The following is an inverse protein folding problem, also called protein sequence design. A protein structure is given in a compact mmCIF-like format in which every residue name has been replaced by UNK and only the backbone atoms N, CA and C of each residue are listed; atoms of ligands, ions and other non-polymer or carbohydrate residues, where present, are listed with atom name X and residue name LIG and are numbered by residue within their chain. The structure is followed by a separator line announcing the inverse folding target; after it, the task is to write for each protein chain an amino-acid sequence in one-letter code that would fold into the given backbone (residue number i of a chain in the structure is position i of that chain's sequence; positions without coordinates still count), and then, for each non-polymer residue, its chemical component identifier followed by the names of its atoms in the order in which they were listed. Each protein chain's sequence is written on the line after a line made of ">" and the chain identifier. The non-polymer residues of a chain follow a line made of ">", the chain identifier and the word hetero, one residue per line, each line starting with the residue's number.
data_IF_277295404445
#
_entry.id   IF_277295404445
#
_cell.length_a   1.000
_cell.length_b   1.000
_cell.length_c   1.000
_cell.angle_alpha   90.00
_cell.angle_beta   90.00
_cell.angle_gamma   90.00
#
_symmetry.space_group_name_H-M   'P 1'
#
loop_
_entity.id
_entity.type
_entity.pdbx_description
1 polymer ?
#
# COMPACT_ATOMS: atom_id res chain seq x y z
N UNK A 1 -7.40 3.52 13.72
CA UNK A 1 -6.31 2.89 13.50
C UNK A 1 -6.65 1.19 13.35
N UNK A 2 -6.81 0.27 12.01
CA UNK A 2 -6.80 -0.85 12.48
C UNK A 2 -5.74 -1.57 13.11
N UNK A 3 -6.03 -2.11 14.34
CA UNK A 3 -4.91 -2.79 15.39
C UNK A 3 -4.85 -4.16 15.36
N UNK A 4 -6.24 -4.71 14.90
CA UNK A 4 -5.94 -6.49 14.37
C UNK A 4 -6.52 -6.75 13.33
N UNK A 5 -6.47 -8.31 12.60
CA UNK A 5 -7.19 -8.66 11.86
C UNK A 5 -6.85 -10.10 11.95
N UNK A 6 -8.15 -10.91 11.83
CA UNK A 6 -8.34 -12.08 12.13
C UNK A 6 -9.00 -12.65 10.65
N UNK A 7 -8.63 -13.80 9.65
CA UNK A 7 -8.68 -14.58 8.23
C UNK A 7 -8.59 -15.75 9.06
N UNK A 8 -10.02 -16.42 8.60
CA UNK A 8 -10.19 -17.70 8.78
C UNK A 8 -10.95 -17.92 6.96
N UNK A 9 -10.25 -19.24 6.91
CA UNK A 9 -10.68 -19.73 5.52
C UNK A 9 -10.93 -19.33 4.19
N UNK A 10 -10.00 -17.81 4.08
CA UNK A 10 -9.90 -17.31 3.21
C UNK A 10 -8.32 -17.61 2.02
N UNK A 11 -8.57 -17.91 1.02
CA UNK A 11 -7.66 -17.66 0.05
C UNK A 11 -6.36 -19.20 0.90
N UNK A 12 -4.90 -18.20 0.84
CA UNK A 12 -4.14 -18.82 1.04
C UNK A 12 -3.92 -19.27 3.39
N UNK A 13 -4.80 -18.81 3.43
CA UNK A 13 -4.80 -18.68 5.02
C UNK A 13 -6.32 -19.59 5.40
N UNK A 14 -6.46 -21.21 6.30
CA UNK A 14 -6.67 -21.41 6.95
C UNK A 14 -7.51 -20.49 7.93
N UNK A 15 -6.21 -19.93 8.72
CA UNK A 15 -6.45 -19.31 10.27
C UNK A 15 -4.82 -18.30 9.86
N UNK A 16 -5.56 -16.89 10.36
CA UNK A 16 -4.33 -15.90 10.61
C UNK A 16 -4.96 -14.82 11.29
N UNK A 17 -3.69 -14.28 12.16
CA UNK A 17 -4.49 -13.42 13.17
C UNK A 17 -3.31 -12.66 12.79
N UNK A 18 -3.64 -11.14 12.74
CA UNK A 18 -2.35 -10.10 12.66
C UNK A 18 -2.67 -9.29 13.42
N UNK A 19 -1.63 -8.52 14.12
CA UNK A 19 -1.49 -7.33 14.90
C UNK A 19 -1.05 -6.56 14.45
N UNK A 20 -1.70 -5.35 14.16
CA UNK A 20 -1.06 -3.95 13.20
C UNK A 20 -0.75 -2.95 14.22
N UNK A 21 0.34 -1.92 13.60
CA UNK A 21 0.93 -1.06 13.99
C UNK A 21 0.72 0.52 12.86
N UNK A 22 1.36 1.27 12.97
CA UNK A 22 1.78 2.45 11.90
C UNK A 22 2.25 1.87 10.82
N UNK A 23 2.86 1.38 10.95
CA UNK A 23 4.03 0.77 9.79
C UNK A 23 3.91 -0.67 9.70
N UNK A 24 3.01 -0.86 8.34
CA UNK A 24 3.37 -2.29 8.59
C UNK A 24 3.94 -2.98 7.00
N UNK A 25 5.11 -3.42 6.98
CA UNK A 25 5.56 -4.32 5.56
C UNK A 25 5.25 -5.94 5.42
N UNK A 26 4.63 -6.01 4.58
CA UNK A 26 4.60 -7.44 4.52
C UNK A 26 5.29 -8.09 2.94
N UNK A 27 6.10 -9.08 3.49
CA UNK A 27 7.16 -9.56 2.74
C UNK A 27 7.26 -11.37 2.36
N UNK A 28 8.02 -11.88 1.91
CA UNK A 28 7.95 -13.33 1.33
C UNK A 28 7.04 -13.56 -0.12
N UNK A 29 7.71 -14.73 -0.44
CA UNK A 29 7.73 -15.02 -2.10
C UNK A 29 6.36 -15.14 -2.56
N UNK A 30 6.30 -14.78 -4.21
CA UNK A 30 4.71 -14.41 -4.52
C UNK A 30 4.02 -15.76 -4.44
N UNK A 31 2.49 -15.52 -4.20
CA UNK A 31 1.51 -16.58 -4.00
C UNK A 31 1.81 -16.78 -2.35
N UNK A 32 2.41 -16.62 -1.35
CA UNK A 32 2.33 -16.87 0.01
C UNK A 32 1.40 -15.94 0.98
N UNK A 33 0.33 -15.17 0.18
CA UNK A 33 -0.46 -15.00 1.04
C UNK A 33 -0.41 -13.22 1.60
N UNK A 34 0.04 -12.66 1.07
CA UNK A 34 0.39 -11.33 1.09
C UNK A 34 -0.91 -10.45 0.64
N UNK A 35 -1.10 -10.66 -0.84
CA UNK A 35 -1.97 -10.06 -1.59
C UNK A 35 -3.40 -10.41 -1.00
N UNK A 36 -3.30 -11.99 -0.51
CA UNK A 36 -4.85 -12.55 0.06
C UNK A 36 -5.10 -11.62 1.36
N UNK A 37 -4.47 -11.60 2.06
CA UNK A 37 -4.26 -9.92 3.50
C UNK A 37 -5.11 -8.72 2.96
N UNK A 38 -4.26 -8.67 1.85
CA UNK A 38 -4.70 -6.56 1.06
C UNK A 38 -6.51 -7.23 0.91
N UNK A 39 -6.31 -7.80 -0.61
CA UNK A 39 -7.90 -8.37 -0.34
C UNK A 39 -8.46 -8.59 0.54
N UNK A 40 -8.57 -9.13 1.72
CA UNK A 40 -9.35 -8.89 2.46
C UNK A 40 -10.15 -8.03 3.04
N UNK A 41 -9.05 -6.89 3.38
CA UNK A 41 -9.43 -5.61 3.55
C UNK A 41 -10.19 -5.00 2.52
N UNK A 42 -10.08 -5.25 1.35
CA UNK A 42 -11.04 -4.40 -0.03
C UNK A 42 -11.93 -5.09 -0.32
N UNK A 43 -12.36 -6.78 -0.08
CA UNK A 43 -13.65 -7.16 0.29
C UNK A 43 -14.22 -6.62 1.53
N UNK A 44 -14.05 -6.53 2.13
CA UNK A 44 -14.63 -5.61 2.96
C UNK A 44 -15.47 -4.48 2.92
N UNK A 45 -14.41 -3.57 2.36
CA UNK A 45 -14.57 -2.03 2.07
C UNK A 45 -15.71 -2.01 0.78
N UNK A 46 -15.25 -3.19 -0.14
CA UNK A 46 -16.54 -2.91 -1.17
C UNK A 46 -17.55 -3.38 -0.86
N UNK A 47 -17.78 -4.72 0.26
CA UNK A 47 -18.96 -5.02 0.47
C UNK A 47 -19.83 -4.18 1.47
N UNK A 48 -19.59 -3.10 1.94
CA UNK A 48 -20.09 -2.22 2.68
C UNK A 48 -20.49 -1.33 1.75
N UNK A 49 -19.91 -0.41 0.79
CA UNK A 49 -19.94 0.41 0.22
C UNK A 49 -20.84 -0.04 -1.21
N UNK A 50 -20.42 -0.83 -1.93
CA UNK A 50 -21.15 -1.06 -3.08
C UNK A 50 -22.05 -2.10 -2.87
N UNK A 51 -21.76 -3.21 -2.15
CA UNK A 51 -22.79 -4.02 -1.57
C UNK A 51 -24.00 -3.68 -0.53
N UNK A 52 -24.06 -2.88 -0.15
CA UNK A 52 -24.83 -1.95 0.62
C UNK A 52 -24.60 -2.55 2.25
N UNK A 53 -24.19 -3.55 2.69
CA UNK A 53 -24.03 -3.98 3.49
C UNK A 53 -23.32 -5.03 4.23
N UNK A 54 -21.74 -4.35 5.04
CA UNK A 54 -21.38 -6.22 5.35
C UNK A 54 -21.77 -7.26 5.91
N UNK A 55 -22.56 -6.87 6.72
CA UNK A 55 -23.66 -7.95 7.22
C UNK A 55 -24.85 -8.22 6.45
N UNK A 56 -24.68 -8.59 5.50
CA UNK A 56 -25.93 -8.51 4.05
C UNK A 56 -24.58 -9.99 3.08
N UNK A 57 -23.78 -9.64 2.55
CA UNK A 57 -23.18 -10.49 1.93
C UNK A 57 -21.89 -10.10 1.87
N UNK A 58 -20.77 -10.81 1.34
CA UNK A 58 -19.40 -10.71 0.60
C UNK A 58 -19.77 -10.36 -0.47
N UNK A 59 -19.37 -9.13 -1.04
CA UNK A 59 -18.89 -9.25 -2.63
C UNK A 59 -17.72 -9.80 -2.73
N UNK A 60 -17.70 -10.77 -3.78
CA UNK A 60 -15.90 -11.26 -3.98
C UNK A 60 -15.91 -10.35 -5.42
N UNK A 61 -16.65 -9.45 -6.23
CA UNK A 61 -16.79 -8.80 -7.57
C UNK A 61 -17.30 -7.45 -7.15
N UNK A 62 -16.28 -6.75 -7.30
CA UNK A 62 -17.02 -5.28 -7.68
C UNK A 62 -15.56 -4.29 -8.11
N UNK A 63 -15.70 -3.08 -7.73
CA UNK A 63 -14.77 -2.01 -8.30
C UNK A 63 -13.25 -2.01 -7.86
N UNK A 64 -12.99 -2.14 -6.74
CA UNK A 64 -11.64 -2.51 -5.93
C UNK A 64 -11.19 -3.84 -6.58
N UNK A 65 -11.64 -4.64 -6.47
CA UNK A 65 -11.54 -6.04 -7.03
C UNK A 65 -12.11 -7.51 -7.24
N UNK A 66 -11.96 -8.53 -8.38
CA UNK A 66 -12.86 -9.29 -8.61
C UNK A 66 -11.30 -10.46 -8.48
N UNK A 67 -11.94 -11.39 -7.71
CA UNK A 67 -11.72 -12.68 -6.94
C UNK A 67 -12.38 -14.37 -7.59
N UNK A 68 -13.20 -13.53 -8.19
CA UNK A 68 -13.98 -14.79 -8.83
C UNK A 68 -15.47 -14.97 -8.04
N UNK A 69 -15.50 -16.52 -7.73
CA UNK A 69 -16.26 -16.53 -7.02
C UNK A 69 -15.90 -17.23 -5.71
N UNK A 70 -16.90 -18.43 -5.03
CA UNK A 70 -16.94 -18.85 -3.84
C UNK A 70 -15.62 -19.92 -3.76
N UNK A 71 -15.54 -20.22 -5.19
CA UNK A 71 -14.70 -21.52 -4.86
C UNK A 71 -13.55 -21.13 -4.71
N UNK A 72 -12.85 -19.77 -5.56
CA UNK A 72 -11.83 -19.59 -5.44
C UNK A 72 -11.33 -18.12 -4.89
N UNK A 73 -12.43 -17.58 -3.44
CA UNK A 73 -12.27 -16.91 -2.12
C UNK A 73 -11.64 -18.17 -1.07
N UNK A 74 -12.60 -19.11 -1.22
CA UNK A 74 -12.23 -20.46 0.23
C UNK A 74 -10.94 -21.21 -0.14
N UNK A 75 -10.71 -21.16 1.24
CA UNK A 75 -9.30 -21.96 0.96
C UNK A 75 -8.99 -23.10 1.27
N UNK A 76 -8.60 -23.73 0.13
CA UNK A 76 -8.01 -25.59 0.16
C UNK A 76 -7.97 -26.50 1.60
N UNK A 77 -7.45 -26.10 2.62
CA UNK A 77 -7.25 -26.50 3.98
C UNK A 77 -8.51 -26.09 5.18
N UNK A 78 -9.71 -25.21 4.22
CA UNK A 78 -10.44 -24.78 5.39
C UNK A 78 -11.17 -25.99 6.22
N UNK A 79 -12.04 -26.18 7.38
CA UNK A 79 -12.13 -26.90 7.76
C UNK A 79 -13.16 -26.70 8.52
N UNK A 80 -14.36 -25.90 7.89
CA UNK A 80 -15.54 -25.38 8.40
C UNK A 80 -15.82 -24.31 6.91
N UNK A 81 -17.49 -24.69 6.93
CA UNK A 81 -18.06 -24.30 5.68
C UNK A 81 -18.60 -22.97 5.66
N UNK A 82 -17.42 -21.85 6.04
CA UNK A 82 -17.64 -20.43 6.07
C UNK A 82 -16.15 -20.03 5.75
N UNK A 83 -16.18 -18.56 5.68
CA UNK A 83 -15.48 -17.46 5.63
C UNK A 83 -15.27 -16.01 6.67
N UNK A 84 -14.56 -16.31 7.36
CA UNK A 84 -14.64 -15.32 8.30
C UNK A 84 -13.55 -14.41 8.44
N UNK A 85 -14.38 -12.97 9.10
CA UNK A 85 -13.19 -12.08 9.51
C UNK A 85 -13.51 -11.20 10.08
N UNK A 86 -12.52 -11.13 11.53
CA UNK A 86 -12.77 -10.44 12.77
C UNK A 86 -11.76 -8.60 12.23
N UNK A 87 -11.97 -7.71 12.72
CA UNK A 87 -11.01 -6.75 12.74
C UNK A 87 -11.31 -5.59 14.09
N UNK A 88 -10.20 -4.90 14.78
CA UNK A 88 -10.09 -4.46 15.79
C UNK A 88 -9.68 -2.82 15.27
N UNK A 89 -10.69 -1.98 15.77
CA UNK A 89 -9.93 -0.84 15.46
C UNK A 89 -9.62 -0.24 16.72
N UNK A 90 -8.83 0.28 16.60
CA UNK A 90 -8.11 0.44 18.24
C UNK A 90 -8.48 -0.19 19.89
N UNK A 91 -7.96 -1.23 18.96
CA UNK A 91 -8.39 -2.35 20.06
C UNK A 91 -9.91 -2.71 20.50
N UNK A 92 -10.79 -2.51 19.66
CA UNK A 92 -12.19 -2.51 20.30
C UNK A 92 -12.48 -3.31 18.70
N UNK A 93 -13.03 -4.45 19.12
CA UNK A 93 -13.82 -5.18 17.89
C UNK A 93 -14.76 -4.30 17.44
N UNK A 94 -14.59 -4.14 15.78
CA UNK A 94 -15.25 -3.67 14.68
C UNK A 94 -16.12 -4.49 13.69
N UNK A 95 -15.79 -5.34 13.66
CA UNK A 95 -15.82 -6.61 12.76
C UNK A 95 -15.77 -7.69 13.29
N UNK A 96 -17.21 -8.63 13.02
CA UNK A 96 -17.25 -10.29 13.43
C UNK A 96 -17.61 -10.53 12.55
N UNK A 97 -17.39 -10.64 11.64
CA UNK A 97 -18.69 -11.78 9.98
C UNK A 97 -18.03 -13.17 9.82
N UNK A 98 -19.14 -13.99 9.81
CA UNK A 98 -18.86 -15.00 9.08
C UNK A 98 -19.64 -15.24 7.90
N UNK A 99 -19.29 -15.23 6.57
CA UNK A 99 -20.15 -15.85 5.48
C UNK A 99 -19.74 -17.24 4.98
N UNK A 100 -21.36 -17.65 4.76
CA UNK A 100 -21.40 -18.99 4.16
C UNK A 100 -20.75 -19.25 2.88
N UNK A 101 -20.23 -20.57 2.88
CA UNK A 101 -19.35 -21.41 2.09
C UNK A 101 -20.22 -21.51 0.68
N UNK A 102 -20.29 -21.19 -0.49
CA UNK A 102 -21.15 -21.01 -1.51
C UNK A 102 -20.19 -21.28 -3.41
N UNK A 103 -19.81 -22.17 -3.19
CA UNK A 103 -18.54 -22.37 -4.78
C UNK A 103 -18.97 -21.80 -5.94
N UNK A 104 -20.02 -21.69 -6.17
CA UNK A 104 -20.47 -21.45 -7.77
C UNK A 104 -20.66 -19.54 -7.78
N UNK A 105 -21.43 -18.99 -6.44
CA UNK A 105 -22.00 -17.32 -6.44
C UNK A 105 -20.59 -16.62 -6.12
N UNK A 106 -20.65 -15.77 -6.64
CA UNK A 106 -19.86 -14.05 -6.37
C UNK A 106 -19.85 -13.11 -5.19
N UNK A 107 -21.71 -13.33 -4.76
CA UNK A 107 -21.96 -12.78 -3.41
C UNK A 107 -22.17 -13.91 -2.44
N UNK A 108 -21.48 -13.76 -1.08
CA UNK A 108 -21.53 -14.66 -0.06
C UNK A 108 -22.83 -14.36 0.62
N UNK A 109 -23.66 -14.99 1.47
CA UNK A 109 -24.15 -14.79 2.20
C UNK A 109 -23.46 -14.56 3.71
N UNK A 110 -24.20 -13.43 4.49
CA UNK A 110 -23.44 -13.50 5.98
C UNK A 110 -24.26 -14.90 6.46
N UNK A 111 -23.35 -14.85 7.54
CA UNK A 111 -24.31 -16.10 8.76
C UNK A 111 -25.12 -15.12 9.93
N UNK A 112 -26.46 -15.07 9.72
CA UNK A 112 -26.74 -14.22 10.78
C UNK A 112 -27.06 -13.69 12.10
N UNK A 113 -26.26 -14.81 12.59
CA UNK A 113 -25.61 -15.35 14.33
C UNK A 113 -24.22 -14.90 14.58
N UNK A 114 -23.61 -14.26 13.03
CA UNK A 114 -21.64 -13.73 13.00
C UNK A 114 -22.00 -12.52 12.25
N UNK A 115 -22.42 -11.51 12.34
CA UNK A 115 -22.84 -10.48 11.68
C UNK A 115 -22.38 -8.74 12.25
N UNK A 116 -21.65 -9.13 13.29
CA UNK A 116 -21.49 -7.70 14.17
C UNK A 116 -20.30 -6.83 13.25
N UNK A 117 -21.07 -5.87 13.31
CA UNK A 117 -20.42 -4.21 12.47
C UNK A 117 -20.40 -3.44 13.26
N UNK A 118 -19.69 -2.76 13.89
CA UNK A 118 -19.90 -1.40 14.86
C UNK A 118 -19.00 -0.47 14.34
N UNK A 119 -19.60 0.36 12.90
CA UNK A 119 -19.06 1.65 12.52
C UNK A 119 -19.94 2.50 12.52
N UNK A 120 -19.75 3.20 14.25
CA UNK A 120 -20.50 4.28 14.53
C UNK A 120 -20.12 5.49 13.55
N UNK A 121 -20.55 5.79 13.08
CA UNK A 121 -21.01 7.66 11.84
C UNK A 121 -19.28 7.01 10.94
N UNK A 122 -19.47 6.32 10.75
CA UNK A 122 -18.93 6.11 8.99
C UNK A 122 -16.94 6.30 9.29
N UNK A 123 -16.60 6.08 10.36
CA UNK A 123 -15.48 6.83 11.08
C UNK A 123 -14.36 5.84 10.81
N UNK A 124 -14.63 5.09 10.52
CA UNK A 124 -13.19 4.09 10.07
C UNK A 124 -13.14 4.48 9.32
N UNK A 125 -11.62 4.43 8.81
CA UNK A 125 -10.57 5.21 7.47
C UNK A 125 -11.01 3.62 6.83
N UNK A 126 -11.23 2.62 7.01
CA UNK A 126 -11.71 1.86 6.13
C UNK A 126 -12.73 1.56 5.36
N UNK A 127 -13.67 2.34 5.27
CA UNK A 127 -14.90 2.77 5.09
C UNK A 127 -15.50 4.04 4.62
N UNK A 128 -14.41 4.95 4.63
CA UNK A 128 -14.84 6.61 4.43
C UNK A 128 -13.96 7.06 3.14
N UNK A 129 -13.42 8.35 3.36
CA UNK A 129 -12.44 9.17 1.52
C UNK A 129 -10.75 8.54 2.44
N UNK A 130 -10.85 8.41 3.60
CA UNK A 130 -9.33 8.35 4.74
C UNK A 130 -8.82 6.74 3.91
N UNK A 131 -9.59 6.26 3.58
CA UNK A 131 -8.73 4.66 2.28
C UNK A 131 -8.06 5.32 1.32
N UNK A 132 -6.90 4.82 1.40
CA UNK A 132 -5.93 5.48 0.37
C UNK A 132 -5.43 3.81 -0.50
N UNK A 133 -5.38 3.60 -1.28
CA UNK A 133 -5.01 2.37 -2.39
C UNK A 133 -4.13 2.60 -3.39
N UNK A 134 -3.30 1.98 -3.18
CA UNK A 134 -2.52 2.16 -4.91
C UNK A 134 -2.00 0.04 -5.23
N UNK A 135 -2.56 -0.10 -6.34
CA UNK A 135 -2.39 -1.72 -6.50
C UNK A 135 -0.82 -1.67 -7.40
N UNK A 136 -0.74 -2.72 -7.16
CA UNK A 136 1.21 -2.87 -8.29
C UNK A 136 0.67 -2.67 -9.69
N UNK A 137 -0.21 -2.51 -10.30
CA UNK A 137 -0.48 -2.08 -11.49
C UNK A 137 -1.25 -0.71 -11.63
N UNK A 138 -0.12 0.03 -11.75
CA UNK A 138 -0.12 1.74 -11.63
C UNK A 138 -0.49 2.23 -13.37
N UNK A 139 -0.85 2.97 -13.77
CA UNK A 139 -0.83 3.85 -14.43
C UNK A 139 0.09 3.88 -15.35
N UNK A 140 0.34 3.81 -17.04
CA UNK A 140 1.66 3.27 -18.13
C UNK A 140 1.66 5.22 -18.29
N UNK A 141 2.68 5.69 -19.02
CA UNK A 141 3.51 6.38 -19.31
C UNK A 141 2.59 6.84 -20.29
N UNK A 142 1.56 8.06 -20.52
CA UNK A 142 0.96 8.20 -21.08
C UNK A 142 1.44 9.92 -21.71
N UNK A 143 0.94 10.42 -23.17
CA UNK A 143 1.65 11.93 -23.72
C UNK A 143 0.41 12.99 -22.49
N UNK A 144 -1.26 12.40 -22.47
CA UNK A 144 -2.11 13.48 -21.85
C UNK A 144 -2.89 12.30 -21.46
N UNK A 145 -3.00 12.39 -19.89
CA UNK A 145 -4.11 11.86 -19.07
C UNK A 145 -5.67 12.36 -19.16
N UNK A 146 -6.41 11.75 -19.37
CA UNK A 146 -8.26 12.22 -18.60
C UNK A 146 -8.02 12.78 -17.23
N UNK A 147 -8.72 14.01 -17.20
CA UNK A 147 -9.36 14.37 -16.42
C UNK A 147 -10.34 13.86 -16.13
N UNK A 148 -10.64 13.46 -14.37
CA UNK A 148 -11.98 13.03 -13.72
C UNK A 148 -12.05 14.24 -12.08
N UNK A 149 -12.65 15.01 -12.80
CA UNK A 149 -12.92 16.49 -11.69
C UNK A 149 -13.46 15.77 -10.55
N UNK A 150 -14.62 15.06 -10.31
CA UNK A 150 -15.46 14.88 -9.43
C UNK A 150 -14.77 14.09 -8.62
N UNK A 151 -14.15 12.63 -9.23
CA UNK A 151 -13.43 12.18 -8.29
C UNK A 151 -12.13 12.35 -7.95
N UNK A 152 -11.25 13.69 -8.50
CA UNK A 152 -10.21 14.65 -7.72
C UNK A 152 -10.83 15.92 -6.74
N UNK A 153 -11.73 16.38 -7.40
CA UNK A 153 -12.15 17.70 -6.59
C UNK A 153 -13.35 17.43 -5.08
N UNK A 154 -13.86 16.44 -5.21
CA UNK A 154 -15.07 15.70 -4.42
C UNK A 154 -14.11 14.63 -3.18
N UNK A 155 -13.47 14.08 -4.09
CA UNK A 155 -13.29 12.81 -3.27
C UNK A 155 -11.82 12.34 -2.98
N UNK A 156 -11.05 13.85 -3.17
CA UNK A 156 -9.81 13.62 -3.55
C UNK A 156 -8.89 12.25 -3.50
N UNK A 157 -9.38 11.92 -4.49
CA UNK A 157 -9.81 10.33 -4.89
C UNK A 157 -8.40 9.78 -6.54
N UNK A 158 -7.02 9.53 -5.99
CA UNK A 158 -6.07 9.31 -7.09
C UNK A 158 -6.39 8.56 -8.26
N UNK A 159 -7.52 7.54 -7.83
CA UNK A 159 -7.62 6.55 -8.58
C UNK A 159 -6.50 4.95 -8.12
N UNK A 160 -6.89 3.93 -7.89
CA UNK A 160 -6.92 2.77 -7.47
C UNK A 160 -4.88 2.66 -8.55
N UNK A 161 -4.62 2.90 -9.49
CA UNK A 161 -3.94 2.91 -10.17
C UNK A 161 -2.62 4.30 -10.01
N UNK A 162 -3.17 5.12 -9.57
CA UNK A 162 -2.92 6.28 -9.37
C UNK A 162 -3.27 7.52 -11.06
N UNK A 163 -4.50 7.04 -11.42
CA UNK A 163 -4.75 7.29 -12.88
C UNK A 163 -4.89 9.35 -12.75
N UNK A 164 -5.12 9.72 -11.77
CA UNK A 164 -5.84 10.90 -11.42
C UNK A 164 -4.57 11.67 -10.67
N UNK A 165 -3.54 11.13 -10.49
CA UNK A 165 -2.55 11.68 -9.83
C UNK A 165 -1.97 13.11 -10.35
N UNK A 166 -1.91 12.91 -11.96
CA UNK A 166 -1.33 13.92 -12.71
C UNK A 166 -2.80 15.51 -12.41
N UNK A 167 -4.17 14.85 -12.32
CA UNK A 167 -4.86 16.23 -12.03
C UNK A 167 -5.06 16.50 -10.63
N UNK A 168 -4.90 15.46 -9.72
CA UNK A 168 -4.63 15.95 -8.42
C UNK A 168 -3.39 17.15 -8.31
N UNK A 169 -2.13 16.47 -8.90
CA UNK A 169 -1.14 17.58 -8.89
C UNK A 169 -1.34 18.89 -9.26
N UNK A 170 -1.83 19.05 -10.48
CA UNK A 170 -2.23 20.24 -10.89
C UNK A 170 -3.41 20.83 -10.50
N UNK A 171 -4.38 20.15 -9.52
CA UNK A 171 -5.70 20.99 -8.71
C UNK A 171 -4.86 21.42 -7.38
N UNK A 172 -3.84 20.76 -7.01
CA UNK A 172 -3.82 20.57 -5.97
C UNK A 172 -2.28 21.10 -4.85
N UNK A 173 -1.51 21.08 -6.54
CA UNK A 173 0.19 21.59 -6.02
C UNK A 173 0.11 22.72 -5.05
N UNK A 174 -0.49 23.07 -4.57
CA UNK A 174 -0.24 24.79 -3.48
C UNK A 174 -0.90 24.40 -2.54
N UNK A 175 -1.69 22.88 -1.67
CA UNK A 175 -2.14 22.68 -0.65
C UNK A 175 -0.55 22.06 0.27
N UNK A 176 -1.03 22.90 1.19
CA UNK A 176 0.13 22.49 2.39
C UNK A 176 0.16 20.92 2.56
N UNK A 177 1.46 20.14 3.03
CA UNK A 177 1.81 19.04 3.15
C UNK A 177 1.67 18.93 4.89
N UNK A 178 0.58 18.11 5.32
CA UNK A 178 -0.18 18.58 6.89
C UNK A 178 0.74 17.41 7.66
N UNK A 179 1.43 16.13 7.39
CA UNK A 179 1.98 15.90 8.06
C UNK A 179 3.71 16.25 8.06
N UNK A 180 4.27 17.09 8.93
CA UNK A 180 5.26 17.41 9.18
C UNK A 180 6.48 16.92 8.93
N UNK A 181 6.11 15.37 9.69
CA UNK A 181 7.60 14.43 9.75
C UNK A 181 7.85 14.42 8.33
N UNK A 182 7.21 14.15 7.08
CA UNK A 182 7.45 14.47 5.46
C UNK A 182 7.82 15.42 5.09
N UNK A 183 7.83 16.35 5.56
CA UNK A 183 8.10 17.27 4.90
C UNK A 183 9.64 17.55 4.97
N UNK A 184 10.21 17.31 3.06
CA UNK A 184 11.78 17.58 2.47
C UNK A 184 12.21 18.83 3.23
N UNK A 185 13.72 19.08 4.31
CA UNK A 185 14.64 19.70 4.39
C UNK A 185 14.81 21.00 3.11
N UNK A 186 14.97 19.84 1.93
CA UNK A 186 15.39 20.89 0.20
C UNK A 186 13.91 21.75 -0.42
N UNK A 187 12.76 21.43 0.37
CA UNK A 187 11.39 21.59 -0.33
C UNK A 187 11.83 23.16 -0.17
N UNK A 188 11.06 24.10 -1.21
CA UNK A 188 11.37 25.47 -0.96
C UNK A 188 10.24 26.26 -0.34
N UNK A 189 9.21 25.53 0.03
CA UNK A 189 8.03 26.18 0.96
C UNK A 189 7.41 24.21 1.13
N UNK A 190 6.03 24.94 2.35
CA UNK A 190 5.38 23.50 2.86
C UNK A 190 4.02 23.16 1.27
N UNK A 191 4.45 23.79 0.27
CA UNK A 191 3.45 23.16 -0.92
C UNK A 191 3.89 21.94 -1.28
N UNK A 192 3.06 21.27 -1.36
CA UNK A 192 2.35 20.04 -2.25
C UNK A 192 3.82 19.14 -3.05
N UNK A 193 3.28 20.43 -4.51
CA UNK A 193 4.39 20.46 -5.11
C UNK A 193 6.29 20.26 -4.67
N UNK A 194 6.54 21.40 -3.98
CA UNK A 194 7.76 21.55 -3.71
C UNK A 194 8.36 20.62 -2.83
N UNK A 195 7.10 19.62 -1.83
CA UNK A 195 7.76 18.63 -1.38
C UNK A 195 7.74 17.60 -2.33
N UNK A 196 6.61 17.56 -3.59
CA UNK A 196 6.73 16.27 -4.44
C UNK A 196 8.34 16.37 -4.88
N UNK A 197 8.73 17.50 -5.40
CA UNK A 197 9.81 17.82 -6.46
C UNK A 197 11.39 17.35 -5.55
N UNK A 198 11.37 17.82 -4.17
CA UNK A 198 12.47 17.80 -3.16
C UNK A 198 12.40 15.86 -3.23
N UNK A 199 11.44 15.25 -3.08
CA UNK A 199 11.22 14.08 -2.44
C UNK A 199 11.55 13.17 -3.75
N UNK A 200 11.45 13.61 -5.01
CA UNK A 200 11.38 13.16 -6.40
C UNK A 200 12.91 13.06 -6.77
N UNK A 201 13.23 14.27 -6.39
CA UNK A 201 14.64 14.71 -6.39
C UNK A 201 15.86 13.55 -5.45
N UNK A 202 15.17 12.77 -4.63
CA UNK A 202 16.20 12.13 -3.53
C UNK A 202 15.95 10.35 -4.11
N UNK A 203 15.04 10.32 -4.94
CA UNK A 203 15.06 9.05 -5.81
C UNK A 203 15.40 9.26 -7.38
N UNK A 204 15.33 10.18 -7.63
CA UNK A 204 15.47 10.45 -9.17
C UNK A 204 15.90 11.92 -9.14
N UNK A 205 17.99 12.12 -9.15
CA UNK A 205 18.49 13.99 -9.11
C UNK A 205 17.84 14.75 -9.64
N UNK A 206 17.86 15.83 -9.88
CA UNK A 206 17.28 16.90 -10.99
C UNK A 206 15.99 16.69 -10.90
N UNK A 207 14.89 15.80 -10.80
CA UNK A 207 13.93 15.62 -11.70
C UNK A 207 12.77 16.89 -10.81
N UNK A 208 12.34 17.53 -11.62
CA UNK A 208 11.00 18.10 -11.11
C UNK A 208 9.41 18.08 -11.97
N UNK A 209 8.71 18.07 -11.05
CA UNK A 209 7.76 17.66 -11.81
C UNK A 209 6.11 19.07 -12.17
N UNK A 210 5.79 18.78 -13.54
CA UNK A 210 4.95 19.66 -14.08
C UNK A 210 3.94 19.35 -14.39
N UNK A 211 2.97 19.57 -13.46
CA UNK A 211 1.38 18.81 -14.07
C UNK A 211 0.49 20.36 -14.16
N UNK A 212 -0.46 20.25 -15.54
CA UNK A 212 -1.25 21.21 -15.93
C UNK A 212 -2.34 21.00 -16.19
N UNK A 213 -3.76 21.06 -16.27
CA UNK A 213 -4.77 20.54 -16.02
C UNK A 213 -5.56 21.73 -17.57
N UNK A 214 -5.73 21.08 -18.16
CA UNK A 214 -6.41 21.92 -19.97
C UNK A 214 -7.94 22.01 -20.10
N UNK A 215 -8.74 22.67 -19.19
CA UNK A 215 -9.86 22.52 -19.16
C UNK A 215 -10.62 22.69 -20.35
N UNK A 216 -10.40 23.25 -21.06
CA UNK A 216 -10.97 23.73 -22.76
C UNK A 216 -10.80 21.91 -23.52
N UNK A 217 -9.48 21.86 -23.21
CA UNK A 217 -9.74 19.82 -24.05
C UNK A 217 -10.13 18.88 -22.53
N UNK A 218 -10.58 19.33 -21.82
CA UNK A 218 -10.13 18.27 -20.42
C UNK A 218 -9.36 16.91 -20.32
N UNK A 219 -8.29 17.74 -20.73
CA UNK A 219 -6.93 16.71 -20.67
C UNK A 219 -5.94 17.21 -19.39
N UNK A 220 -5.21 16.45 -18.80
CA UNK A 220 -3.96 16.93 -17.82
C UNK A 220 -2.52 16.35 -18.78
N UNK A 221 -1.98 17.56 -18.78
CA UNK A 221 -0.37 17.30 -19.29
C UNK A 221 0.01 16.80 -17.73
N UNK A 222 0.96 16.02 -18.09
CA UNK A 222 2.33 15.74 -17.31
C UNK A 222 3.43 15.76 -18.02
N UNK A 223 4.12 16.63 -17.60
CA UNK A 223 5.37 17.08 -18.04
C UNK A 223 6.90 16.41 -17.00
N UNK A 224 7.84 16.41 -16.90
CA UNK A 224 9.29 16.08 -16.25
C UNK A 224 10.56 17.25 -16.81
N UNK A 225 10.93 18.18 -16.22
CA UNK A 225 12.34 18.98 -16.52
C UNK A 225 13.06 18.35 -15.20
N UNK A 226 14.91 18.75 -16.29
CA UNK A 226 16.08 17.81 -15.09
C UNK A 226 16.76 19.21 -15.23
N UNK A 227 17.48 19.22 -14.24
CA UNK A 227 18.48 20.12 -13.73
C UNK A 227 19.46 20.11 -14.62
N UNK A 228 19.85 21.10 -15.07
CA UNK A 228 21.13 20.93 -16.06
C UNK A 228 22.10 22.45 -15.88
N UNK A 229 22.82 22.28 -14.85
CA UNK A 229 23.60 23.16 -14.33
C UNK A 229 22.95 24.38 -13.46
N UNK A 230 22.68 25.68 -14.10
CA UNK A 230 21.91 26.78 -13.38
C UNK A 230 20.58 26.84 -14.55
N UNK A 231 20.53 26.09 -15.36
CA UNK A 231 18.90 26.29 -15.91
C UNK A 231 18.70 24.56 -15.64
N UNK A 232 17.52 24.60 -16.69
CA UNK A 232 16.72 23.18 -16.62
C UNK A 232 16.50 22.65 -18.13
N UNK A 233 16.30 21.15 -18.32
CA UNK A 233 16.00 20.77 -19.18
C UNK A 233 14.62 21.87 -20.15
N UNK A 234 14.32 20.98 -21.39
CA UNK A 234 12.62 21.23 -21.60
C UNK A 234 12.27 20.45 -21.36
N UNK A 235 10.79 20.75 -21.31
CA UNK A 235 9.80 19.67 -21.07
C UNK A 235 9.71 18.15 -21.69
N UNK A 236 10.26 17.15 -20.78
CA UNK A 236 10.13 15.51 -21.02
C UNK A 236 8.84 15.32 -20.62
N UNK A 237 7.94 15.11 -21.66
CA UNK A 237 6.47 13.34 -21.82
C UNK A 237 7.10 12.26 -20.63
N UNK A 238 6.19 11.92 -19.93
CA UNK A 238 6.26 10.57 -19.08
C UNK A 238 6.62 9.71 -20.49
N UNK A 239 6.25 9.44 -21.49
CA UNK A 239 6.63 8.29 -22.61
C UNK A 239 8.38 8.78 -22.71
N UNK A 240 9.05 9.18 -22.53
CA UNK A 240 10.20 10.06 -22.36
C UNK A 240 11.50 10.04 -21.63
N UNK A 241 10.60 9.54 -20.60
CA UNK A 241 11.46 9.94 -19.29
C UNK A 241 11.87 8.32 -18.07
N UNK A 242 10.50 6.85 -19.00
CA UNK A 242 11.25 5.94 -18.09
C UNK A 242 10.28 5.77 -17.01
N UNK A 243 9.44 4.58 -16.89
CA UNK A 243 8.23 4.05 -16.10
C UNK A 243 8.58 4.96 -14.58
N UNK A 244 9.73 4.91 -14.14
CA UNK A 244 9.82 4.62 -12.49
C UNK A 244 9.23 5.76 -12.57
N UNK A 245 9.41 6.91 -12.92
CA UNK A 245 8.91 8.08 -12.79
C UNK A 245 6.70 8.19 -12.80
N UNK A 246 6.65 7.61 -13.70
CA UNK A 246 5.35 7.50 -13.69
C UNK A 246 4.62 6.72 -12.65
N UNK A 247 5.29 5.62 -12.32
CA UNK A 247 5.26 4.33 -11.13
C UNK A 247 4.86 4.91 -10.21
N UNK A 248 6.01 5.78 -9.40
CA UNK A 248 6.36 6.22 -8.07
C UNK A 248 5.79 7.74 -7.62
N UNK A 249 5.42 8.48 -9.49
CA UNK A 249 4.80 9.71 -8.74
C UNK A 249 3.17 9.60 -7.52
N UNK A 250 2.62 8.28 -8.52
CA UNK A 250 1.06 8.23 -7.41
C UNK A 250 1.85 8.21 -5.49
N UNK A 251 2.49 7.20 -5.56
CA UNK A 251 3.38 6.86 -4.16
C UNK A 251 3.34 8.11 -3.37
N UNK A 252 4.43 8.85 -4.05
CA UNK A 252 4.72 10.13 -3.53
C UNK A 252 3.28 11.03 -3.13
N UNK A 253 2.99 11.48 -4.09
CA UNK A 253 1.49 12.27 -3.88
C UNK A 253 0.54 11.84 -3.30
N UNK A 254 0.46 10.70 -2.77
CA UNK A 254 -0.44 9.74 -1.88
C UNK A 254 0.08 9.93 -0.83
N UNK A 255 1.45 9.59 -0.20
CA UNK A 255 1.78 9.72 0.88
C UNK A 255 2.14 10.98 1.22
N UNK A 256 2.36 12.22 0.76
CA UNK A 256 2.83 13.80 1.03
C UNK A 256 1.35 14.57 0.97
N UNK A 257 0.26 14.04 0.45
CA UNK A 257 -1.46 14.67 0.76
C UNK A 257 -2.01 13.94 1.67
N UNK A 258 -1.36 12.74 2.47
CA UNK A 258 -2.25 12.26 3.49
C UNK A 258 -1.88 13.15 4.96
N UNK A 259 -2.99 12.42 5.41
CA UNK A 259 -3.76 13.21 6.87
C UNK A 259 -3.47 12.34 8.17
N UNK A 260 -3.26 13.01 9.22
CA UNK A 260 -3.40 12.01 10.62
C UNK A 260 -4.45 11.34 10.44
N UNK A 261 -4.71 9.64 10.32
CA UNK A 261 -5.64 9.11 11.02
C UNK A 261 -5.83 8.41 9.51
N UNK A 262 -5.34 8.50 7.92
CA UNK A 262 -5.46 8.03 6.91
C UNK A 262 -4.60 6.40 6.93
N UNK A 263 -5.88 5.77 5.97
CA UNK A 263 -5.23 4.16 5.70
C UNK A 263 -4.88 3.71 4.52
N UNK A 264 -3.41 4.02 4.50
CA UNK A 264 -2.61 3.72 3.15
C UNK A 264 -2.42 2.90 2.68
N UNK A 265 -2.35 1.89 1.92
CA UNK A 265 -2.46 0.48 1.05
C UNK A 265 -1.98 0.18 0.05
N UNK A 266 -0.53 -0.16 -0.12
CA UNK A 266 0.01 -0.20 -1.30
C UNK A 266 1.32 -1.41 -2.02
N UNK A 267 1.19 -1.95 -3.14
CA UNK A 267 1.77 -2.38 -3.26
C UNK A 267 2.61 -2.37 -4.15
N UNK A 268 3.86 -3.00 -3.95
CA UNK A 268 4.74 -3.13 -4.80
C UNK A 268 5.49 -1.28 -5.06
N UNK A 269 5.82 -0.40 -3.78
CA UNK A 269 5.69 0.81 -4.15
C UNK A 269 7.26 0.74 -4.44
N UNK A 270 7.90 -0.42 -4.60
CA UNK A 270 9.69 -0.19 -5.21
C UNK A 270 9.73 -0.64 -6.24
N UNK A 271 8.73 -0.45 -7.42
CA UNK A 271 8.45 -1.07 -9.01
C UNK A 271 9.23 -0.27 -9.57
N UNK A 272 10.34 -0.44 -10.43
CA UNK A 272 10.86 0.29 -11.67
C UNK A 272 12.41 1.84 -10.83
N UNK A 273 12.19 1.34 -9.58
CA UNK A 273 12.96 2.31 -8.94
C UNK A 273 14.56 1.64 -8.40
N UNK A 274 15.80 2.82 -8.58
CA UNK A 274 16.77 2.05 -7.95
C UNK A 274 16.81 1.67 -6.81
N UNK A 275 17.79 1.22 -6.11
CA UNK A 275 18.32 0.67 -4.74
C UNK A 275 18.15 2.00 -3.77
N UNK A 276 18.82 2.79 -3.66
CA UNK A 276 18.84 3.81 -3.74
C UNK A 276 17.21 4.87 -3.26
N UNK A 277 16.21 4.81 -4.13
CA UNK A 277 15.11 5.00 -4.22
C UNK A 277 14.46 4.63 -3.77
N UNK A 278 14.44 3.02 -3.53
CA UNK A 278 13.78 2.58 -2.98
C UNK A 278 13.89 2.61 -1.13
N UNK A 279 14.83 2.51 -1.07
CA UNK A 279 15.88 3.26 0.41
C UNK A 279 14.63 4.37 1.09
N UNK A 280 14.73 5.09 -0.11
CA UNK A 280 14.43 6.63 0.33
C UNK A 280 13.03 6.75 0.43
N UNK A 281 12.15 5.75 -0.54
CA UNK A 281 10.52 5.62 0.03
C UNK A 281 10.44 4.97 0.95
N UNK A 282 11.04 3.65 1.72
CA UNK A 282 11.20 3.52 2.74
C UNK A 282 11.22 4.68 3.83
N UNK A 283 12.12 5.52 3.87
CA UNK A 283 12.47 6.49 5.02
C UNK A 283 10.93 7.81 4.55
N UNK A 284 10.46 8.12 3.43
CA UNK A 284 9.12 8.68 3.66
C UNK A 284 8.10 7.95 4.02
N UNK A 285 7.44 6.38 3.94
CA UNK A 285 6.58 6.07 4.02
C UNK A 285 6.77 5.95 5.98
N UNK A 286 8.19 5.87 6.49
CA UNK A 286 8.26 5.57 7.80
C UNK A 286 7.58 7.04 8.67
N UNK A 287 8.25 7.98 7.74
CA UNK A 287 8.05 9.74 8.30
C UNK A 287 6.15 9.50 8.61
N UNK A 288 5.98 9.18 7.54
CA UNK A 288 3.91 9.08 6.89
C UNK A 288 3.57 8.72 8.29
N UNK A 289 4.16 7.65 8.62
CA UNK A 289 3.28 6.41 9.79
C UNK A 289 3.65 7.13 11.11
N UNK A 290 5.01 7.93 11.53
CA UNK A 290 5.18 8.89 12.72
C UNK A 290 4.38 9.64 12.74
N UNK A 291 3.93 10.39 11.32
CA UNK A 291 3.31 11.48 11.64
C UNK A 291 1.50 10.78 11.74
N UNK A 292 1.30 10.08 12.32
CA UNK A 292 -0.20 9.36 12.14
C UNK A 292 -1.35 9.07 11.35
N UNK A 293 -0.17 8.41 10.22
CA UNK A 293 -0.78 7.98 8.92
C UNK A 293 -0.60 6.09 9.12
N UNK A 294 -2.06 5.44 9.44
CA UNK A 294 -1.59 3.76 9.02
C UNK A 294 -1.34 3.75 7.62
N UNK A 295 0.09 2.66 7.61
CA UNK A 295 0.46 2.23 6.19
C UNK A 295 0.74 0.75 6.44
N UNK A 296 -0.19 0.10 5.28
CA UNK A 296 0.59 -1.29 4.77
C UNK A 296 0.99 -1.32 3.53
N UNK A 297 2.07 -1.91 3.71
CA UNK A 297 3.24 -2.26 2.26
C UNK A 297 3.01 -3.75 1.64
N UNK A 298 2.70 -4.01 0.56
CA UNK A 298 3.30 -5.56 0.27
C UNK A 298 4.91 -5.13 -0.44
N UNK A 299 5.75 -5.96 -0.26
CA UNK A 299 7.04 -4.87 -0.82
C UNK A 299 8.15 -6.83 -0.92
N UNK A 300 8.93 -6.88 -1.67
CA UNK A 300 10.11 -7.86 -2.13
C UNK A 300 11.20 -6.70 -2.17
N UNK A 301 11.25 -5.46 -1.66
CA UNK A 301 12.31 -5.03 -1.75
C UNK A 301 12.50 -4.74 0.29
N UNK A 302 14.57 -5.39 0.01
CA UNK A 302 15.52 -5.62 0.84
C UNK A 302 15.85 -4.12 1.03
N UNK A 303 15.67 -3.18 0.00
CA UNK A 303 16.42 -1.66 0.63
C UNK A 303 15.21 -1.14 0.85
N UNK A 304 14.00 -0.89 0.71
CA UNK A 304 12.85 -0.67 0.84
C UNK A 304 12.75 -0.99 2.74
N UNK A 305 12.87 -2.39 3.11
CA UNK A 305 12.99 -2.68 4.50
C UNK A 305 14.63 -1.61 5.21
N UNK A 306 15.24 -2.14 4.13
CA UNK A 306 16.16 -1.09 4.75
C UNK A 306 16.16 0.48 4.90
N UNK A 307 15.69 0.77 4.28
CA UNK A 307 15.11 2.52 4.53
C UNK A 307 14.14 2.38 6.05
N UNK A 308 13.63 1.85 5.81
CA UNK A 308 12.88 1.75 7.23
C UNK A 308 12.89 1.37 8.46
N UNK A 309 14.23 0.70 8.29
CA UNK A 309 15.41 0.51 9.24
C UNK A 309 16.23 1.39 9.56
N UNK A 310 16.69 2.00 8.91
CA UNK A 310 17.26 3.43 9.04
C UNK A 310 16.97 4.79 9.73
N UNK A 311 15.79 4.58 9.19
CA UNK A 311 14.62 5.47 9.63
C UNK A 311 14.02 4.93 11.03
N UNK A 312 14.07 4.00 11.74
CA UNK A 312 14.02 3.43 13.22
C UNK A 312 15.23 4.05 13.76
N UNK A 313 16.43 3.28 13.56
CA UNK A 313 17.50 3.65 13.67
C UNK A 313 17.99 4.89 14.15
N UNK A 314 17.70 6.26 13.31
CA UNK A 314 17.94 7.35 13.19
C UNK A 314 16.50 8.30 13.99
N UNK A 315 15.52 7.47 14.66
CA UNK A 315 14.12 7.56 15.53
C UNK A 315 13.30 8.85 14.86
N UNK A 316 13.27 8.63 13.79
CA UNK A 316 12.30 9.13 12.88
C UNK A 316 11.00 8.41 12.90
N UNK A 317 10.74 7.34 13.62
CA UNK A 317 9.87 6.74 13.89
C UNK A 317 9.87 5.43 15.13
N UNK A 318 9.33 5.66 15.82
CA UNK A 318 9.05 4.75 16.83
C UNK A 318 9.72 2.69 16.05
N UNK A 319 10.62 1.97 17.17
CA UNK A 319 10.44 0.68 16.50
C UNK A 319 9.26 -0.28 16.86
N UNK A 320 8.48 0.33 17.76
CA UNK A 320 7.24 -0.58 18.08
C UNK A 320 5.82 0.09 17.19
N UNK A 321 6.24 0.97 16.50
CA UNK A 321 5.29 1.69 15.70
C UNK A 321 5.36 1.25 14.40
N UNK A 322 6.47 0.16 14.32
CA UNK A 322 6.89 -0.14 12.76
C UNK A 322 6.86 -2.42 13.31
N UNK A 323 5.86 -2.76 12.11
CA UNK A 323 5.83 -4.55 11.98
C UNK A 323 6.36 -4.94 10.71
N UNK A 324 6.83 -5.90 10.35
CA UNK A 324 7.36 -6.54 9.87
C UNK A 324 6.64 -8.03 9.46
N UNK A 325 6.04 -8.98 8.74
CA UNK A 325 5.01 -9.94 8.31
C UNK A 325 5.89 -10.69 7.31
N UNK A 326 6.57 -11.79 7.61
CA UNK A 326 6.92 -12.15 6.33
C UNK A 326 6.45 -13.85 6.66
N UNK A 327 5.94 -13.86 5.06
CA UNK A 327 4.43 -14.61 4.95
C UNK A 327 5.79 -16.11 4.14
N UNK A 328 5.34 -17.61 5.05
CA UNK A 328 5.60 -18.28 4.10
C UNK A 328 4.95 -19.49 3.94
N UNK A 329 4.79 -20.72 3.20
CA UNK A 329 4.32 -21.71 2.67
C UNK A 329 5.52 -22.78 2.90
N UNK A 330 5.14 -23.64 3.62
CA UNK A 330 5.47 -24.77 3.86
C UNK A 330 5.28 -25.49 2.31
N UNK A 331 6.59 -25.95 1.46
CA UNK A 331 6.15 -27.19 0.02
C UNK A 331 6.42 -28.11 0.50
N UNK A 332 6.46 -28.32 1.35
CA UNK A 332 6.58 -29.78 1.63
C UNK A 332 5.20 -30.52 2.78
N UNK A 333 4.66 -29.27 2.78
CA UNK A 333 3.16 -29.42 3.48
C UNK A 333 2.15 -29.83 2.95
N UNK A 334 1.11 -30.61 3.03
CA UNK A 334 -0.17 -30.96 2.12
C UNK A 334 -0.74 -30.15 2.36
N UNK A 335 -1.09 -29.39 3.37
CA UNK A 335 -2.35 -28.45 3.63
C UNK A 335 -2.20 -27.22 2.50
N UNK A 336 -0.94 -26.88 2.16
CA UNK A 336 -0.94 -25.44 1.48
C UNK A 336 -0.88 -24.52 2.13
N UNK A 337 -0.93 -24.79 3.88
CA UNK A 337 -1.61 -22.81 4.79
C UNK A 337 -0.17 -22.22 4.79
N UNK A 338 -0.30 -20.66 4.77
CA UNK A 338 0.52 -20.13 5.05
C UNK A 338 0.55 -19.74 6.35
N UNK A 339 1.57 -19.70 6.82
CA UNK A 339 2.47 -19.44 8.04
C UNK A 339 3.10 -17.62 7.82
N UNK A 340 3.27 -17.19 8.96
CA UNK A 340 3.88 -16.05 9.40
C UNK A 340 4.70 -15.93 10.11
N UNK A 341 6.04 -15.23 9.80
CA UNK A 341 6.88 -15.09 10.73
C UNK A 341 7.14 -13.30 10.75
N UNK A 342 7.13 -12.88 12.06
CA UNK A 342 7.33 -11.65 12.21
C UNK A 342 8.29 -11.57 13.43
N UNK A 343 9.64 -11.02 12.42
CA UNK A 343 11.00 -9.92 12.72
C UNK A 343 10.71 -8.29 13.18
N UNK A 344 11.11 -8.22 14.63
CA UNK A 344 10.86 -6.50 14.67
C UNK A 344 11.91 -6.12 14.77
N UNK A 345 12.02 -5.12 14.37
CA UNK A 345 13.04 -4.28 14.38
C UNK A 345 13.27 -3.51 15.88
N UNK A 346 15.16 -3.38 16.50
CA UNK A 346 15.41 -2.99 17.64
C UNK A 346 15.37 -1.41 17.45
N UNK A 347 15.91 -1.01 18.25
CA UNK A 347 16.22 0.99 18.27
C UNK A 347 17.41 1.22 17.61
N UNK A 348 17.90 -0.17 17.64
CA UNK A 348 19.37 0.72 16.40
C UNK A 348 19.51 0.30 15.14
N UNK A 349 18.26 -0.50 14.37
CA UNK A 349 17.83 -0.35 13.15
C UNK A 349 18.55 -1.95 13.03
N UNK A 350 18.76 -2.83 13.81
CA UNK A 350 19.00 -4.24 13.97
C UNK A 350 17.59 -5.18 13.83
N UNK A 351 17.47 -6.18 12.95
CA UNK A 351 16.29 -7.68 12.77
C UNK A 351 16.84 -8.06 14.53
N UNK A 352 15.53 -8.69 14.96
CA UNK A 352 15.40 -9.33 15.79
C UNK A 352 16.14 -10.82 15.42
N UNK A 353 15.89 -11.16 14.52
CA UNK A 353 16.02 -12.10 13.55
C UNK A 353 15.65 -12.17 12.38
N UNK A 354 16.29 -13.32 11.19
CA UNK A 354 15.83 -13.53 9.51
C UNK A 354 15.61 -14.99 9.44
N UNK A 355 14.39 -14.61 9.24
CA UNK A 355 14.00 -16.24 8.97
C UNK A 355 14.57 -16.76 7.76
N UNK A 356 14.70 -18.00 7.10
CA UNK A 356 15.46 -18.28 5.98
C UNK A 356 14.26 -18.00 5.07
N UNK A 357 15.16 -17.26 3.88
CA UNK A 357 15.29 -17.14 2.57
C UNK A 357 14.70 -15.49 2.95
N UNK A 358 14.08 -14.70 4.17
CA UNK A 358 14.28 -13.49 4.45
C UNK A 358 15.22 -12.69 3.99
N UNK A 359 14.87 -11.85 2.67
CA UNK A 359 16.47 -11.56 1.63
C UNK A 359 17.97 -11.78 1.97
N UNK A 360 17.50 -12.58 1.97
CA UNK A 360 19.32 -13.61 2.33
C UNK A 360 19.89 -13.75 1.32
N UNK A 361 18.96 -13.78 -0.25
CA UNK A 361 19.51 -14.64 -1.62
C UNK A 361 20.86 -13.53 -2.40
N UNK A 362 21.38 -12.41 -1.50
CA UNK A 362 22.55 -11.74 -2.23
C UNK A 362 23.53 -12.14 -1.35
N UNK A 363 23.24 -12.76 0.16
CA UNK A 363 24.29 -13.10 0.34
C UNK A 363 24.78 -14.48 0.25
N UNK A 364 23.88 -15.58 -0.36
CA UNK A 364 24.03 -16.90 -0.66
C UNK A 364 24.78 -16.82 -1.86
N UNK A 365 23.89 -15.79 -2.99
CA UNK A 365 25.10 -15.70 -4.06
C UNK A 365 26.59 -15.37 -3.98
N UNK A 366 26.53 -13.93 -3.27
CA UNK A 366 28.50 -14.17 -2.40
C UNK A 366 28.71 -14.87 -2.26
N UNK A 367 28.82 -16.04 -1.33
CA UNK A 367 29.14 -16.87 -1.02
C UNK A 367 29.65 -18.24 -1.93
N UNK A 368 28.39 -18.31 -2.58
CA UNK A 368 28.64 -19.58 -4.00
C UNK A 368 29.24 -18.46 -4.65
N UNK A 369 29.97 -17.18 -5.16
CA UNK A 369 31.09 -16.90 -5.58
C UNK A 369 32.61 -17.01 -5.42
N UNK A 370 32.39 -16.47 -3.81
CA UNK A 370 33.52 -17.11 -3.31
C UNK A 370 34.44 -18.16 -3.40
N UNK A 371 33.48 -19.42 -3.12
CA UNK A 371 33.93 -20.99 -3.23
C UNK A 371 34.74 -21.55 -4.56
N UNK A 372 35.70 -21.97 -4.12
CA UNK A 372 36.21 -22.84 -5.59
C UNK A 372 35.34 -24.12 -6.00
N UNK A 373 35.53 -24.37 -7.46
CA UNK A 373 34.63 -24.59 -7.96
C UNK A 373 34.98 -25.90 -7.54
#
# INVERSE_FOLDING_TARGET
>A
MITRVLIENFKAFREAEINLTALNLFTGLNGMGKSSFIQSLLLLRQSELEGKSLTGRLMLKGSLIDIGKGKDAFSISATSDHIKFEVDENYKPMIDVRYKYLSELDALPVDPEHAVFENSKDQSALFNSNFKYLKADRIAPEHNYKANLFAVLEQRFMGYKGENTALFIALFKLDPVTIEEVHHPKAKTNNLIDNIDAWMNEITPGAHVISTYYNDLDVVKLSYTFDAGNDVTPDFSPVNTGFGFTYTLPVIATVLSAKKGDLIVIENPECHLHPQGQAKLGELLAKAAAGGAQIIIESHSDHLLNGIRVAVKNKAIDSNSVSIFYFERDVNDDLHTTTIDQPFIESDGRLSHQPTGFFDEYAKQLDNLIRPA
#
